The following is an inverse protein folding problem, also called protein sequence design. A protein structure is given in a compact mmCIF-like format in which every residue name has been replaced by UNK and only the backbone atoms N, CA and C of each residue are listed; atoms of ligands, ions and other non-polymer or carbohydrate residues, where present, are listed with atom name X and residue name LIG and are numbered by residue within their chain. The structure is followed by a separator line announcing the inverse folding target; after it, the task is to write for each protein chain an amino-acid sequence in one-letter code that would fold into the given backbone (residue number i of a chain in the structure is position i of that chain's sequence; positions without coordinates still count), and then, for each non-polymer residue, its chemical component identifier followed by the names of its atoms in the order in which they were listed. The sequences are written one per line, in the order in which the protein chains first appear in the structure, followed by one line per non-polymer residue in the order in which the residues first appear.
data_IF_234623208968
#
_entry.id   IF_234623208968
#
_cell.length_a   1.000
_cell.length_b   1.000
_cell.length_c   1.000
_cell.angle_alpha   90.00
_cell.angle_beta   90.00
_cell.angle_gamma   90.00
#
_symmetry.space_group_name_H-M   'P 1'
#
loop_
_entity.id
_entity.type
_entity.pdbx_description
1 polymer ?
#
# COMPACT_ATOMS: atom_id res chain seq x y z
N UNK A 1 -37.14 78.87 68.65
CA UNK A 1 -36.88 77.37 69.33
C UNK A 1 -36.59 76.50 68.86
N UNK A 2 -35.59 75.10 68.69
CA UNK A 2 -35.83 74.05 68.88
C UNK A 2 -35.73 73.18 67.32
N UNK A 3 -34.41 73.05 66.81
CA UNK A 3 -33.45 72.21 66.28
C UNK A 3 -34.29 70.90 65.75
N UNK A 4 -33.97 70.35 64.54
CA UNK A 4 -34.61 68.95 64.22
C UNK A 4 -33.89 68.01 63.43
N UNK A 5 -33.14 67.12 63.70
CA UNK A 5 -31.78 66.44 63.01
C UNK A 5 -32.44 66.21 61.97
N UNK A 6 -32.23 66.00 60.56
CA UNK A 6 -32.50 64.78 59.51
C UNK A 6 -31.15 64.20 59.45
N UNK A 7 -31.57 62.61 59.82
CA UNK A 7 -30.40 61.52 59.20
C UNK A 7 -30.20 61.28 57.99
N UNK A 8 -29.47 61.08 57.33
CA UNK A 8 -29.02 60.61 55.83
C UNK A 8 -28.72 59.46 55.88
N UNK A 9 -29.56 58.62 55.52
CA UNK A 9 -29.70 56.69 55.10
C UNK A 9 -28.73 56.71 53.96
N UNK A 10 -27.31 56.51 54.15
CA UNK A 10 -26.90 55.52 52.65
C UNK A 10 -27.03 54.43 52.30
N UNK A 11 -27.84 54.59 51.67
CA UNK A 11 -28.33 52.61 51.05
C UNK A 11 -26.78 52.28 50.26
N UNK A 12 -26.22 51.43 50.67
CA UNK A 12 -25.02 50.37 50.09
C UNK A 12 -25.91 49.38 49.27
N UNK A 13 -26.18 49.90 47.64
CA UNK A 13 -26.12 48.53 46.73
C UNK A 13 -24.87 47.59 46.81
N UNK A 14 -25.07 46.57 46.90
CA UNK A 14 -24.39 45.42 46.63
C UNK A 14 -24.56 44.75 45.38
N UNK A 15 -23.85 45.35 44.70
CA UNK A 15 -24.01 44.36 43.12
C UNK A 15 -23.20 42.90 43.18
N UNK A 16 -24.09 42.07 43.15
CA UNK A 16 -23.71 40.91 43.16
C UNK A 16 -23.33 40.02 41.55
N UNK A 17 -22.11 40.56 41.35
CA UNK A 17 -20.97 39.84 39.90
C UNK A 17 -21.58 38.70 39.97
N UNK A 18 -22.43 38.60 39.19
CA UNK A 18 -22.82 37.11 38.70
C UNK A 18 -21.60 36.35 37.99
N UNK A 19 -20.43 35.80 37.97
CA UNK A 19 -19.53 34.77 37.47
C UNK A 19 -20.75 33.48 36.80
N UNK A 20 -20.60 33.88 35.01
CA UNK A 20 -20.92 33.02 34.73
C UNK A 20 -20.06 31.95 34.54
N UNK A 21 -20.42 30.43 34.79
CA UNK A 21 -19.14 29.41 34.00
C UNK A 21 -18.63 29.64 32.91
N UNK A 22 -17.36 29.91 32.84
CA UNK A 22 -16.43 29.94 31.43
C UNK A 22 -16.29 29.03 31.05
N UNK A 23 -17.30 28.34 29.84
CA UNK A 23 -16.43 27.20 29.30
C UNK A 23 -15.47 27.15 28.89
N UNK A 24 -14.47 26.55 29.87
CA UNK A 24 -13.57 25.99 29.47
C UNK A 24 -13.28 25.40 28.44
N UNK A 25 -12.75 26.68 27.23
CA UNK A 25 -12.13 26.42 26.36
C UNK A 25 -10.94 25.33 26.37
N UNK A 26 -10.93 24.27 26.02
CA UNK A 26 -9.91 22.98 26.26
C UNK A 26 -8.90 24.24 25.61
N UNK A 27 -7.66 23.34 25.96
CA UNK A 27 -6.42 23.72 25.66
C UNK A 27 -6.55 23.46 23.62
N UNK A 28 -6.24 24.51 23.42
CA UNK A 28 -6.25 24.20 21.46
C UNK A 28 -4.85 23.43 21.26
N UNK A 29 -5.76 22.27 21.18
CA UNK A 29 -4.78 20.85 20.57
C UNK A 29 -3.25 21.33 19.13
N UNK A 30 -2.79 21.67 19.26
CA UNK A 30 -1.66 21.23 18.15
C UNK A 30 -2.28 21.18 16.99
N UNK A 31 -1.45 21.89 15.78
CA UNK A 31 -1.46 20.19 14.45
C UNK A 31 -1.19 19.03 14.58
N UNK A 32 -1.85 18.43 14.13
CA UNK A 32 -1.64 16.65 14.01
C UNK A 32 -0.58 16.54 13.10
N UNK A 33 0.97 16.24 13.01
CA UNK A 33 1.98 15.85 12.62
C UNK A 33 2.02 13.91 11.55
N UNK A 34 2.20 14.25 10.74
CA UNK A 34 2.29 12.64 10.19
C UNK A 34 3.47 12.60 9.21
N UNK A 35 4.42 11.41 10.16
CA UNK A 35 5.60 11.57 9.24
C UNK A 35 4.81 10.41 8.03
N UNK A 36 6.50 10.96 7.07
CA UNK A 36 5.61 10.16 5.64
C UNK A 36 7.15 9.74 5.14
N UNK A 37 7.49 8.85 4.74
CA UNK A 37 8.47 7.85 4.41
C UNK A 37 8.25 7.51 3.06
N UNK A 38 9.13 7.89 1.68
CA UNK A 38 8.87 6.86 0.70
C UNK A 38 10.21 7.04 0.02
N UNK A 39 10.39 6.57 -1.01
CA UNK A 39 11.59 6.19 -2.27
C UNK A 39 11.25 7.23 -3.42
N UNK A 40 12.11 8.65 -2.62
CA UNK A 40 12.25 9.80 -3.86
C UNK A 40 13.43 9.79 -4.66
N UNK A 41 14.01 8.95 -4.14
CA UNK A 41 15.25 8.37 -5.08
C UNK A 41 15.53 7.24 -5.61
N UNK A 42 16.82 6.57 -6.42
CA UNK A 42 17.12 5.79 -7.31
C UNK A 42 15.99 5.14 -8.18
N UNK A 43 15.72 3.23 -8.06
CA UNK A 43 14.91 2.81 -8.94
C UNK A 43 13.59 2.94 -8.70
N UNK A 44 12.89 2.90 -8.40
CA UNK A 44 11.64 3.55 -6.95
C UNK A 44 11.18 4.68 -7.03
N UNK A 45 12.37 5.99 -7.70
CA UNK A 45 12.03 7.53 -7.19
C UNK A 45 10.53 7.60 -7.85
N UNK A 46 9.77 7.32 -8.73
CA UNK A 46 8.73 7.48 -9.26
C UNK A 46 7.44 6.88 -8.89
N UNK A 47 7.84 5.90 -8.10
CA UNK A 47 6.63 4.95 -7.07
C UNK A 47 6.67 5.83 -5.96
N UNK A 48 7.92 6.33 -5.29
CA UNK A 48 7.76 6.92 -4.14
C UNK A 48 7.43 8.56 -4.47
N UNK A 49 7.16 9.31 -5.48
CA UNK A 49 6.81 10.37 -6.02
C UNK A 49 5.31 10.46 -6.52
N UNK A 50 4.41 9.18 -6.53
CA UNK A 50 3.41 8.94 -7.11
C UNK A 50 2.29 8.65 -5.50
N UNK A 51 3.26 7.58 -4.73
CA UNK A 51 2.39 7.75 -3.35
C UNK A 51 2.56 9.11 -2.66
N UNK A 52 3.70 10.23 -2.74
CA UNK A 52 3.76 11.64 -1.68
C UNK A 52 2.36 12.14 -2.75
N UNK A 53 2.22 12.37 -3.67
CA UNK A 53 1.15 12.65 -4.23
C UNK A 53 -0.13 12.28 -4.03
N UNK A 54 -0.45 11.05 -3.92
CA UNK A 54 -1.89 10.70 -3.55
C UNK A 54 -2.29 10.89 -2.40
N UNK A 55 -1.15 11.19 -1.56
CA UNK A 55 -1.46 11.18 -0.19
C UNK A 55 -1.76 12.75 0.41
N UNK A 56 -1.00 13.24 -0.42
CA UNK A 56 -0.95 15.04 -0.36
C UNK A 56 -2.43 15.34 -1.14
N UNK A 57 -2.98 14.41 -2.14
CA UNK A 57 -4.26 15.32 -3.00
C UNK A 57 -5.38 14.82 -2.08
N UNK A 58 -5.47 13.71 -1.60
CA UNK A 58 -6.89 13.58 -0.26
C UNK A 58 -6.45 14.76 1.10
N UNK A 59 -5.56 15.04 1.01
CA UNK A 59 -5.30 16.16 2.51
C UNK A 59 -5.88 17.63 1.80
N UNK A 60 -5.46 18.04 0.36
CA UNK A 60 -5.56 19.26 0.16
C UNK A 60 -6.90 19.13 -0.75
N UNK A 61 -7.76 17.61 -0.73
CA UNK A 61 -8.94 17.95 -0.93
C UNK A 61 -9.82 17.78 0.49
N UNK A 62 -9.21 17.29 1.40
CA UNK A 62 -10.05 17.35 3.04
C UNK A 62 -9.96 18.84 3.46
N UNK A 63 -9.10 19.97 2.52
CA UNK A 63 -8.71 21.47 3.17
C UNK A 63 -7.74 20.89 4.59
N UNK A 64 -6.57 20.51 4.34
CA UNK A 64 -5.69 20.22 5.14
C UNK A 64 -6.39 20.01 6.72
N UNK A 65 -7.33 19.94 7.19
CA UNK A 65 -7.30 19.89 8.16
C UNK A 65 -8.68 18.60 8.78
N UNK A 66 -8.38 17.86 9.94
CA UNK A 66 -9.68 17.30 10.17
C UNK A 66 -9.90 17.32 11.56
N UNK A 67 -11.42 16.99 12.39
CA UNK A 67 -11.79 17.23 13.35
C UNK A 67 -11.25 18.94 14.19
N UNK A 68 -11.12 20.22 13.44
CA UNK A 68 -10.91 21.13 14.17
C UNK A 68 -9.15 21.30 13.85
N UNK A 69 -8.78 20.19 13.72
CA UNK A 69 -6.87 20.73 13.74
C UNK A 69 -6.08 20.67 12.17
N UNK A 70 -4.99 21.40 12.28
CA UNK A 70 -4.21 21.02 11.11
C UNK A 70 -4.27 20.18 10.86
N UNK A 71 -3.58 19.72 9.44
CA UNK A 71 -2.76 18.61 9.80
C UNK A 71 -1.48 18.89 8.81
N UNK A 72 -0.52 18.09 9.73
CA UNK A 72 0.79 18.63 8.77
C UNK A 72 2.07 17.12 8.35
N UNK A 73 1.65 17.19 7.04
CA UNK A 73 2.15 15.87 6.51
C UNK A 73 4.02 16.53 6.30
N UNK A 74 5.21 16.01 7.20
CA UNK A 74 6.37 15.66 7.22
C UNK A 74 7.09 14.48 6.24
N UNK A 75 7.35 14.93 5.01
CA UNK A 75 8.20 13.82 4.12
C UNK A 75 9.72 13.36 4.08
N UNK A 76 10.16 12.23 4.55
CA UNK A 76 11.44 12.07 4.20
C UNK A 76 12.09 10.98 2.62
N UNK A 77 12.99 11.05 2.50
CA UNK A 77 13.33 10.23 1.46
C UNK A 77 13.94 9.30 2.19
N UNK A 78 13.62 7.64 1.78
CA UNK A 78 13.84 6.62 2.65
C UNK A 78 14.98 5.59 1.14
N UNK A 79 15.28 6.31 0.67
CA UNK A 79 16.05 5.96 -1.20
C UNK A 79 15.57 4.48 -1.56
N UNK A 80 14.39 3.80 -0.96
CA UNK A 80 14.33 2.48 -1.25
C UNK A 80 15.41 1.38 -0.60
N UNK A 81 15.65 1.54 0.09
CA UNK A 81 16.91 1.09 1.30
C UNK A 81 16.21 0.66 2.52
N UNK A 82 16.13 -0.59 2.95
CA UNK A 82 15.39 -0.47 4.53
C UNK A 82 16.00 0.05 5.23
N UNK A 83 17.46 0.02 5.95
CA UNK A 83 18.55 0.80 6.82
C UNK A 83 18.02 2.25 6.59
N UNK A 84 18.02 2.85 5.74
CA UNK A 84 17.91 4.59 5.55
C UNK A 84 16.59 4.71 5.70
N UNK A 85 15.69 3.43 5.59
CA UNK A 85 13.80 3.64 6.35
C UNK A 85 13.89 3.89 7.64
N UNK A 86 14.80 2.50 7.90
CA UNK A 86 14.34 2.91 9.75
C UNK A 86 15.42 4.07 10.51
N UNK A 87 15.98 4.35 10.02
CA UNK A 87 16.74 5.70 10.26
C UNK A 87 16.00 7.24 10.04
N UNK A 88 14.99 7.08 8.98
CA UNK A 88 14.48 8.12 8.35
C UNK A 88 13.13 8.05 9.82
N UNK A 89 12.11 7.27 9.77
CA UNK A 89 11.36 6.80 10.54
C UNK A 89 11.54 7.02 12.18
N UNK A 90 12.65 6.72 12.80
CA UNK A 90 13.54 7.24 13.85
C UNK A 90 13.34 8.67 14.09
N UNK A 91 13.88 9.54 13.02
CA UNK A 91 14.08 10.81 12.78
C UNK A 91 12.37 11.61 12.90
N UNK A 92 11.38 10.85 12.24
CA UNK A 92 10.68 11.26 12.13
C UNK A 92 9.35 11.51 13.76
N UNK A 93 9.71 10.46 14.15
CA UNK A 93 9.35 10.00 15.67
C UNK A 93 9.98 10.88 16.60
N UNK A 94 11.39 10.83 16.93
CA UNK A 94 12.33 11.41 17.90
C UNK A 94 12.71 12.83 17.89
N UNK A 95 12.91 13.44 16.29
CA UNK A 95 12.82 14.67 16.26
C UNK A 95 11.69 15.72 15.64
N UNK A 96 11.16 14.74 14.77
CA UNK A 96 9.71 15.27 14.23
C UNK A 96 8.36 15.53 15.23
N UNK A 97 9.24 14.95 16.46
CA UNK A 97 7.64 14.40 17.16
C UNK A 97 6.30 14.16 16.79
N UNK A 98 6.26 13.14 15.71
CA UNK A 98 4.94 12.69 14.70
C UNK A 98 4.23 11.72 15.72
N UNK A 99 2.93 11.86 15.26
CA UNK A 99 2.14 11.23 16.07
C UNK A 99 1.80 9.88 15.59
N UNK A 100 1.87 9.33 14.27
CA UNK A 100 1.99 8.48 13.49
C UNK A 100 2.89 8.64 12.52
N UNK A 101 3.33 7.13 11.51
CA UNK A 101 3.99 6.99 10.55
C UNK A 101 3.45 6.51 9.22
N UNK A 102 3.41 6.69 8.20
CA UNK A 102 2.84 6.00 7.26
C UNK A 102 4.66 5.81 5.55
N UNK A 103 3.81 4.97 5.12
CA UNK A 103 4.55 5.19 3.84
C UNK A 103 5.59 3.89 3.30
N UNK A 104 6.53 3.99 2.14
CA UNK A 104 7.83 2.73 2.26
C UNK A 104 6.78 2.15 0.87
N UNK A 105 7.54 1.19 0.54
CA UNK A 105 7.50 0.56 -0.91
C UNK A 105 7.65 -0.48 -0.70
N UNK A 106 9.20 -1.07 -0.26
CA UNK A 106 9.86 -2.38 -0.44
C UNK A 106 9.46 -2.99 1.10
N UNK A 107 8.77 -4.24 0.95
CA UNK A 107 8.40 -5.26 2.02
C UNK A 107 9.69 -5.29 2.98
N UNK A 108 10.77 -5.47 2.40
CA UNK A 108 12.09 -5.48 3.33
C UNK A 108 12.22 -4.49 4.36
N UNK A 109 11.59 -3.14 4.35
CA UNK A 109 11.56 -1.92 4.88
C UNK A 109 10.21 -2.22 6.10
N UNK A 110 9.61 -2.73 5.54
CA UNK A 110 8.16 -3.05 6.11
C UNK A 110 8.83 -4.03 7.43
N UNK A 111 9.62 -4.99 7.23
CA UNK A 111 10.12 -5.91 8.10
C UNK A 111 11.46 -4.98 9.01
N UNK A 112 12.15 -4.53 8.70
CA UNK A 112 12.94 -3.54 9.31
C UNK A 112 12.53 -2.60 10.49
N UNK A 113 11.36 -1.48 10.27
CA UNK A 113 11.00 -0.96 11.00
C UNK A 113 9.88 -1.11 11.80
N UNK A 114 9.32 -2.59 11.49
CA UNK A 114 8.51 -3.40 12.44
C UNK A 114 8.58 -3.29 14.24
N UNK A 115 9.99 -3.93 14.15
CA UNK A 115 10.28 -3.90 15.50
C UNK A 115 10.61 -2.51 16.40
N UNK A 116 11.26 -1.33 15.76
CA UNK A 116 10.84 0.22 16.33
C UNK A 116 9.64 0.19 16.82
N UNK A 117 8.50 0.13 15.65
CA UNK A 117 7.07 1.01 15.79
C UNK A 117 6.14 0.12 17.01
N UNK A 118 6.63 -1.05 16.63
CA UNK A 118 6.25 -1.94 17.52
C UNK A 118 6.56 -1.28 19.43
N UNK A 119 7.80 -1.45 19.69
CA UNK A 119 8.66 -0.95 20.67
C UNK A 119 8.33 0.33 21.20
N UNK A 120 8.30 1.57 20.49
CA UNK A 120 7.92 3.08 20.58
C UNK A 120 6.17 2.71 20.87
N UNK A 121 5.65 2.23 20.49
CA UNK A 121 4.25 2.00 20.25
C UNK A 121 3.12 3.16 19.32
N UNK A 122 3.94 2.97 18.00
CA UNK A 122 3.73 3.75 16.98
C UNK A 122 2.68 4.04 16.36
N UNK A 123 1.35 3.99 16.57
CA UNK A 123 0.31 4.13 15.22
C UNK A 123 0.84 4.17 13.80
N UNK A 124 1.03 3.14 13.04
CA UNK A 124 1.96 3.07 11.83
C UNK A 124 0.91 2.43 10.41
N UNK A 125 1.02 2.91 9.44
CA UNK A 125 -0.01 2.89 8.13
C UNK A 125 0.78 2.20 6.78
N UNK A 126 0.68 1.39 6.46
CA UNK A 126 1.38 0.84 5.82
C UNK A 126 0.73 1.05 4.10
N UNK A 127 0.95 2.03 3.77
CA UNK A 127 0.04 1.81 2.50
C UNK A 127 0.57 1.24 1.14
N UNK A 128 1.93 0.68 0.85
CA UNK A 128 2.26 -0.13 -0.11
C UNK A 128 3.43 -1.63 0.42
N UNK A 129 3.74 -1.42 1.43
CA UNK A 129 4.44 -1.89 1.94
C UNK A 129 4.13 -3.49 2.41
N UNK A 130 4.19 -4.73 1.82
CA UNK A 130 2.85 -5.93 1.76
C UNK A 130 4.11 -6.77 2.35
N UNK A 131 4.74 -6.96 3.54
CA UNK A 131 5.50 -8.32 4.07
C UNK A 131 4.58 -8.87 4.44
N UNK A 132 4.21 -10.37 4.09
CA UNK A 132 3.21 -11.08 4.42
C UNK A 132 3.04 -11.11 6.03
N UNK A 133 4.18 -11.56 6.94
CA UNK A 133 4.34 -12.49 8.51
C UNK A 133 3.94 -11.02 9.22
N UNK A 134 3.79 -10.08 9.51
CA UNK A 134 3.31 -8.82 9.89
C UNK A 134 2.01 -8.64 9.94
N UNK A 135 0.84 -9.06 9.51
CA UNK A 135 -0.19 -9.57 9.46
C UNK A 135 -0.42 -10.92 9.51
N UNK A 136 -0.07 -11.81 9.57
CA UNK A 136 0.20 -13.17 9.54
C UNK A 136 0.70 -14.02 10.77
N UNK A 137 1.79 -14.67 10.52
CA UNK A 137 2.27 -15.33 11.49
C UNK A 137 2.90 -14.32 13.05
N UNK A 138 3.53 -12.99 12.61
CA UNK A 138 3.65 -12.59 13.64
C UNK A 138 3.44 -10.99 13.60
N UNK A 139 1.85 -10.94 14.13
CA UNK A 139 0.97 -9.80 13.60
C UNK A 139 1.76 -8.58 14.81
N UNK A 140 2.34 -7.91 14.04
CA UNK A 140 2.32 -6.32 14.38
C UNK A 140 1.63 -5.47 14.96
N UNK A 141 1.63 -5.53 16.41
CA UNK A 141 0.07 -4.74 16.97
C UNK A 141 0.02 -3.55 16.34
N UNK A 142 0.82 -2.63 16.37
CA UNK A 142 1.23 -1.36 16.38
C UNK A 142 1.03 -0.85 14.58
N UNK A 143 1.02 -1.78 13.85
CA UNK A 143 1.05 -1.40 11.99
C UNK A 143 -0.88 -1.94 11.80
N UNK A 144 -1.37 -1.08 10.89
CA UNK A 144 -2.41 -1.43 10.36
C UNK A 144 -1.86 -0.90 8.50
N UNK A 145 -2.43 -2.32 7.65
CA UNK A 145 -1.98 -2.39 6.24
C UNK A 145 -3.47 -1.61 5.63
N UNK A 146 -3.26 -0.75 4.81
CA UNK A 146 -4.22 -0.27 3.82
C UNK A 146 -3.53 -0.99 2.37
N UNK A 147 -2.72 -1.79 2.15
CA UNK A 147 -1.78 -2.75 1.20
C UNK A 147 -2.56 -3.81 0.95
N UNK A 148 -2.17 -4.94 0.39
CA UNK A 148 -2.36 -6.22 0.37
C UNK A 148 -1.11 -7.03 1.04
N UNK A 149 -1.47 -7.95 1.35
CA UNK A 149 -0.13 -9.20 1.93
C UNK A 149 0.07 -9.38 0.33
N UNK A 150 1.83 -9.58 0.39
CA UNK A 150 2.60 -9.35 -0.70
C UNK A 150 1.97 -10.92 -1.39
N UNK A 151 1.90 -12.41 -0.59
CA UNK A 151 1.18 -13.77 -1.41
C UNK A 151 -0.34 -13.05 -2.09
N UNK A 152 -1.28 -12.29 -1.27
CA UNK A 152 -2.82 -12.16 -1.49
C UNK A 152 -3.06 -11.91 -3.34
N UNK A 153 -2.58 -10.93 -3.90
CA UNK A 153 -2.49 -10.72 -5.08
C UNK A 153 -2.16 -12.03 -6.16
N UNK A 154 -1.52 -12.84 -5.97
CA UNK A 154 -0.33 -13.97 -6.08
C UNK A 154 -1.35 -14.94 -6.34
N UNK A 155 -2.31 -15.26 -5.27
CA UNK A 155 -2.76 -16.48 -4.87
C UNK A 155 -3.71 -16.77 -6.18
N UNK A 156 -4.90 -15.32 -6.50
CA UNK A 156 -5.98 -15.61 -7.66
C UNK A 156 -5.01 -15.70 -9.23
N UNK A 157 -3.80 -15.33 -9.28
CA UNK A 157 -2.80 -15.22 -10.71
C UNK A 157 -2.47 -16.57 -10.89
N UNK A 158 -2.08 -17.77 -9.37
CA UNK A 158 -1.79 -18.91 -9.79
C UNK A 158 -2.96 -19.74 -10.44
N UNK A 159 -4.18 -19.88 -9.77
CA UNK A 159 -6.01 -20.26 -9.94
C UNK A 159 -6.09 -19.63 -11.59
N UNK A 160 -5.87 -18.43 -11.84
CA UNK A 160 -6.22 -17.76 -13.78
C UNK A 160 -5.02 -18.33 -13.91
N UNK A 161 -3.65 -18.47 -14.12
CA UNK A 161 -2.90 -18.82 -14.96
C UNK A 161 -3.14 -20.41 -15.33
N UNK A 162 -3.66 -21.26 -14.26
CA UNK A 162 -3.83 -22.60 -14.59
C UNK A 162 -5.39 -22.82 -15.35
N UNK A 163 -6.36 -22.19 -15.00
CA UNK A 163 -7.86 -22.41 -15.39
C UNK A 163 -8.04 -21.87 -16.71
N UNK A 164 -8.05 -20.67 -16.73
CA UNK A 164 -8.22 -19.75 -17.96
C UNK A 164 -6.88 -19.31 -18.96
N UNK A 165 -5.78 -19.26 -18.42
CA UNK A 165 -4.86 -19.13 -19.86
C UNK A 165 -4.12 -20.16 -20.50
N UNK A 166 -4.38 -21.28 -19.36
CA UNK A 166 -4.28 -22.84 -20.18
C UNK A 166 -2.63 -23.53 -19.91
N UNK A 167 -1.78 -22.45 -19.21
CA UNK A 167 -0.69 -22.24 -18.57
C UNK A 167 -0.28 -23.91 -17.61
N UNK A 168 1.05 -24.34 -18.05
CA UNK A 168 0.78 -26.11 -17.37
C UNK A 168 2.10 -25.84 -16.69
N UNK A 169 3.12 -25.12 -17.66
CA UNK A 169 4.59 -25.45 -16.90
C UNK A 169 5.44 -23.80 -16.96
N UNK A 170 5.30 -23.98 -16.19
CA UNK A 170 6.05 -22.40 -15.44
C UNK A 170 7.41 -22.35 -15.07
N UNK A 171 8.37 -21.02 -15.28
CA UNK A 171 9.15 -20.59 -14.91
C UNK A 171 8.70 -19.11 -13.81
N UNK A 172 9.59 -18.87 -13.14
CA UNK A 172 9.35 -17.67 -12.20
C UNK A 172 11.08 -17.17 -12.50
N UNK A 173 10.72 -15.67 -12.36
CA UNK A 173 12.13 -15.00 -12.63
C UNK A 173 11.50 -13.60 -11.97
N UNK A 174 11.90 -13.69 -10.75
CA UNK A 174 11.38 -12.66 -9.72
C UNK A 174 12.36 -11.69 -8.85
N UNK A 175 12.06 -10.24 -8.25
CA UNK A 175 13.10 -10.04 -7.67
C UNK A 175 13.53 -10.64 -6.42
N UNK A 176 14.70 -10.23 -5.96
CA UNK A 176 15.31 -11.23 -4.74
C UNK A 176 15.17 -10.62 -3.12
N UNK A 177 14.07 -10.62 -3.16
CA UNK A 177 13.66 -10.19 -1.86
C UNK A 177 12.40 -10.31 -1.61
N UNK A 178 12.43 -10.10 0.07
CA UNK A 178 10.77 -11.06 0.63
C UNK A 178 9.17 -10.93 0.04
N UNK A 179 9.05 -9.16 -0.91
CA UNK A 179 7.84 -9.46 -1.80
C UNK A 179 8.17 -10.10 -2.80
N UNK A 180 9.27 -10.27 -3.37
CA UNK A 180 9.74 -11.35 -4.47
C UNK A 180 9.56 -12.84 -3.91
N UNK A 181 10.13 -13.47 -2.80
CA UNK A 181 9.58 -14.55 -2.91
C UNK A 181 7.99 -15.01 -2.02
N UNK A 182 7.55 -14.06 -1.07
CA UNK A 182 6.46 -14.12 -1.09
C UNK A 182 5.45 -14.15 -2.02
N UNK A 183 5.02 -13.17 -3.30
CA UNK A 183 4.42 -13.12 -4.27
C UNK A 183 5.17 -14.65 -5.25
N UNK A 184 5.90 -14.88 -5.26
CA UNK A 184 6.26 -16.01 -6.47
C UNK A 184 5.78 -17.22 -5.58
N UNK A 185 5.48 -17.18 -4.55
CA UNK A 185 5.45 -18.45 -3.56
C UNK A 185 3.90 -18.48 -3.36
N UNK A 186 3.30 -17.62 -3.44
CA UNK A 186 1.59 -17.42 -3.23
C UNK A 186 0.63 -18.00 -4.99
N UNK A 187 1.98 -17.47 -6.17
CA UNK A 187 1.33 -17.61 -7.06
C UNK A 187 1.78 -19.04 -7.60
N UNK A 188 3.06 -20.10 -7.12
CA UNK A 188 3.47 -21.39 -6.97
C UNK A 188 2.60 -22.40 -6.54
N UNK A 189 2.17 -22.07 -5.27
CA UNK A 189 1.32 -22.86 -4.46
C UNK A 189 -0.04 -23.14 -4.99
N UNK A 190 -0.90 -22.16 -5.32
CA UNK A 190 -1.85 -22.39 -6.06
C UNK A 190 -2.09 -22.96 -7.22
N UNK A 191 -1.43 -22.43 -8.29
CA UNK A 191 -0.89 -22.99 -9.45
C UNK A 191 -0.32 -24.57 -10.05
N UNK A 192 0.49 -25.02 -8.53
CA UNK A 192 0.27 -26.29 -8.64
C UNK A 192 -0.37 -26.83 -7.72
N UNK A 193 -0.90 -26.92 -6.97
CA UNK A 193 -2.54 -26.90 -6.30
C UNK A 193 -3.35 -27.06 -7.12
N UNK A 194 -3.38 -26.36 -8.29
CA UNK A 194 -4.52 -26.74 -9.28
C UNK A 194 -3.95 -27.90 -10.44
N UNK A 195 -2.80 -28.54 -10.46
CA UNK A 195 -1.94 -29.06 -11.62
C UNK A 195 -1.39 -28.53 -12.41
N UNK A 196 -0.78 -27.57 -11.97
CA UNK A 196 0.49 -26.88 -12.80
C UNK A 196 1.60 -27.09 -12.30
N UNK A 197 3.01 -27.08 -12.95
CA UNK A 197 4.73 -27.21 -11.93
C UNK A 197 5.31 -26.01 -12.59
N UNK A 198 5.48 -25.16 -11.71
CA UNK A 198 7.00 -24.40 -11.45
C UNK A 198 8.41 -25.38 -11.69
N UNK A 199 8.82 -25.25 -13.27
CA UNK A 199 9.85 -25.73 -13.08
C UNK A 199 11.36 -25.15 -13.14
N UNK A 200 11.21 -23.63 -13.04
CA UNK A 200 12.82 -23.25 -12.65
C UNK A 200 12.07 -21.85 -11.62
N UNK A 201 13.03 -21.54 -10.85
CA UNK A 201 12.79 -19.80 -10.23
C UNK A 201 14.61 -19.57 -10.59
N UNK A 202 14.25 -18.06 -10.47
CA UNK A 202 15.19 -17.54 -10.98
C UNK A 202 15.29 -16.16 -10.14
N UNK A 203 16.12 -15.57 -9.97
CA UNK A 203 15.75 -14.53 -8.78
C UNK A 203 16.81 -13.31 -9.37
N UNK A 204 16.44 -12.65 -9.14
CA UNK A 204 17.34 -11.15 -9.68
C UNK A 204 17.49 -10.16 -8.24
N UNK A 205 19.36 -9.85 -8.36
CA UNK A 205 18.83 -8.57 -6.88
C UNK A 205 18.45 -7.28 -7.98
N UNK A 206 18.06 -6.50 -6.51
CA UNK A 206 17.13 -5.32 -7.24
C UNK A 206 18.41 -4.29 -7.84
N UNK A 207 19.48 -4.24 -7.50
CA UNK A 207 20.57 -3.38 -8.40
C UNK A 207 20.90 -3.89 -9.99
N UNK A 208 19.91 -4.93 -10.00
CA UNK A 208 20.56 -6.05 -11.81
C UNK A 208 20.33 -4.68 -12.89
N UNK A 209 21.50 -4.87 -13.65
CA UNK A 209 21.69 -4.16 -14.64
C UNK A 209 21.43 -4.81 -16.00
N UNK A 210 21.94 -6.48 -16.45
CA UNK A 210 21.67 -7.04 -17.43
C UNK A 210 20.76 -8.71 -17.01
N UNK A 211 19.59 -8.09 -17.86
CA UNK A 211 19.18 -9.68 -17.64
C UNK A 211 19.60 -10.75 -18.50
N UNK A 212 20.61 -10.81 -19.45
CA UNK A 212 20.64 -11.09 -20.24
C UNK A 212 20.92 -12.95 -19.60
N UNK A 213 22.19 -13.00 -18.69
CA UNK A 213 22.05 -14.31 -18.17
C UNK A 213 21.19 -15.23 -17.39
N UNK A 214 20.18 -14.18 -16.54
CA UNK A 214 18.86 -15.02 -16.32
C UNK A 214 18.00 -15.70 -17.63
N UNK A 215 17.77 -14.45 -18.85
CA UNK A 215 16.73 -14.88 -19.93
C UNK A 215 17.72 -16.40 -20.42
N UNK A 216 18.96 -16.01 -21.05
CA UNK A 216 19.61 -17.73 -21.63
C UNK A 216 19.53 -18.76 -20.75
N UNK A 217 19.41 -18.66 -19.45
CA UNK A 217 19.26 -20.14 -18.70
C UNK A 217 17.93 -20.65 -18.70
N UNK A 218 16.92 -19.55 -19.23
CA UNK A 218 15.56 -19.85 -19.01
C UNK A 218 15.56 -21.47 -19.78
N UNK A 219 14.08 -22.20 -19.29
CA UNK A 219 14.28 -23.93 -19.85
C UNK A 219 13.73 -22.99 -21.22
N UNK A 220 13.69 -24.03 -22.26
CA UNK A 220 13.01 -24.16 -23.70
C UNK A 220 11.40 -24.56 -23.57
N UNK A 221 10.96 -25.78 -22.18
CA UNK A 221 9.81 -26.65 -22.29
C UNK A 221 8.73 -25.37 -20.90
N UNK A 222 8.79 -24.37 -21.64
CA UNK A 222 7.80 -23.57 -20.52
C UNK A 222 6.83 -22.80 -21.12
N UNK A 223 5.57 -22.84 -21.02
CA UNK A 223 4.76 -22.44 -21.28
C UNK A 223 4.49 -20.61 -20.88
N UNK A 224 4.95 -20.03 -19.79
CA UNK A 224 4.66 -19.20 -19.57
C UNK A 224 6.01 -18.78 -18.24
N UNK A 225 6.16 -17.86 -18.28
CA UNK A 225 7.08 -16.87 -16.78
C UNK A 225 6.21 -16.11 -16.15
N UNK A 226 6.62 -16.59 -14.69
CA UNK A 226 6.25 -15.49 -13.67
C UNK A 226 6.93 -14.57 -13.24
N UNK A 227 6.49 -13.11 -13.18
CA UNK A 227 7.60 -12.47 -12.39
C UNK A 227 6.95 -10.89 -11.88
N UNK A 228 7.75 -10.58 -10.60
CA UNK A 228 7.50 -9.23 -9.93
C UNK A 228 8.35 -8.21 -10.10
N UNK A 229 8.80 -8.23 -11.29
CA UNK A 229 9.40 -6.56 -10.78
C UNK A 229 8.63 -5.89 -10.87
N UNK A 230 9.31 -4.65 -10.51
CA UNK A 230 8.53 -3.19 -10.36
C UNK A 230 9.26 -2.17 -10.48
N UNK A 231 8.56 -0.71 -10.45
CA UNK A 231 9.48 0.70 -10.92
C UNK A 231 10.55 0.30 -12.29
N UNK A 232 11.69 1.24 -12.32
CA UNK A 232 12.56 1.11 -13.52
C UNK A 232 12.85 -0.23 -13.66
N UNK A 233 13.35 -1.29 -12.69
CA UNK A 233 13.40 -2.77 -13.31
C UNK A 233 12.18 -3.00 -13.93
N UNK A 234 11.37 -3.39 -13.96
CA UNK A 234 9.96 -3.54 -14.89
C UNK A 234 10.24 -3.38 -16.25
N UNK A 235 10.81 -2.00 -16.43
CA UNK A 235 10.96 -1.10 -17.93
C UNK A 235 12.13 -1.83 -18.49
N UNK A 236 13.11 -2.12 -17.89
CA UNK A 236 14.66 -3.08 -18.42
C UNK A 236 13.98 -4.30 -18.67
N UNK A 237 13.26 -4.98 -17.67
CA UNK A 237 12.99 -6.19 -17.67
C UNK A 237 12.27 -6.58 -19.05
N UNK A 238 11.33 -5.69 -19.39
CA UNK A 238 10.44 -5.72 -20.51
C UNK A 238 11.07 -5.43 -21.65
N UNK A 239 12.20 -4.98 -21.61
CA UNK A 239 12.98 -4.23 -22.70
C UNK A 239 14.06 -6.07 -23.15
N UNK A 240 14.44 -6.12 -22.31
CA UNK A 240 15.25 -7.64 -22.04
C UNK A 240 14.60 -8.18 -22.65
N UNK A 241 13.34 -8.27 -22.07
CA UNK A 241 12.19 -9.77 -22.85
C UNK A 241 12.19 -10.03 -24.18
N UNK A 242 11.71 -8.81 -24.67
CA UNK A 242 11.21 -8.19 -25.72
C UNK A 242 12.44 -8.58 -26.97
N UNK A 243 14.12 -8.32 -26.61
CA UNK A 243 15.08 -8.12 -27.31
C UNK A 243 15.29 -9.48 -27.47
N UNK A 244 15.09 -10.80 -26.58
CA UNK A 244 15.85 -11.87 -26.17
C UNK A 244 14.65 -12.94 -27.35
N UNK A 245 14.01 -12.22 -27.97
CA UNK A 245 12.87 -13.04 -29.02
C UNK A 245 11.83 -13.75 -27.49
N UNK A 246 11.63 -13.60 -26.40
CA UNK A 246 10.66 -14.34 -26.07
C UNK A 246 8.74 -13.72 -25.89
N UNK A 247 8.92 -12.76 -26.68
CA UNK A 247 7.49 -12.09 -26.36
C UNK A 247 6.94 -12.82 -28.02
N UNK A 248 5.83 -13.01 -27.15
CA UNK A 248 5.14 -13.93 -28.53
C UNK A 248 5.23 -15.45 -28.55
N UNK A 249 6.37 -15.56 -27.73
CA UNK A 249 6.38 -17.38 -28.07
C UNK A 249 6.16 -17.64 -26.24
N UNK A 250 6.36 -17.22 -25.29
CA UNK A 250 6.11 -17.51 -24.16
C UNK A 250 4.98 -16.76 -23.21
N UNK A 251 4.48 -17.01 -22.24
CA UNK A 251 3.50 -16.54 -22.10
C UNK A 251 4.16 -15.25 -20.90
N UNK A 252 3.82 -14.10 -20.67
CA UNK A 252 4.57 -13.01 -19.57
C UNK A 252 3.38 -12.86 -18.79
N UNK A 253 3.73 -13.42 -17.73
CA UNK A 253 2.19 -13.01 -16.38
C UNK A 253 3.28 -12.65 -15.44
N UNK A 254 2.66 -11.93 -13.97
CA UNK A 254 2.92 -11.21 -12.99
C UNK A 254 2.54 -10.83 -11.98
N UNK A 255 3.22 -10.61 -11.08
CA UNK A 255 2.76 -9.37 -10.38
C UNK A 255 2.05 -7.88 -10.79
N UNK A 256 1.23 -7.06 -10.48
CA UNK A 256 0.36 -6.51 -11.09
C UNK A 256 1.81 -5.42 -11.09
N UNK A 257 2.47 -5.09 -9.88
CA UNK A 257 3.40 -4.16 -10.11
C UNK A 257 4.64 -3.77 -11.47
N UNK A 258 4.39 -4.95 -11.77
CA UNK A 258 5.26 -5.39 -13.16
C UNK A 258 4.70 -4.52 -14.08
N UNK A 259 3.44 -4.08 -14.76
CA UNK A 259 2.94 -2.99 -15.50
C UNK A 259 2.23 -2.18 -14.63
N UNK A 260 2.05 -1.26 -13.62
CA UNK A 260 1.96 -0.73 -13.07
C UNK A 260 1.43 1.02 -13.77
N UNK A 261 0.94 1.69 -13.85
CA UNK A 261 0.46 3.00 -14.76
C UNK A 261 1.60 3.75 -15.03
N UNK A 262 2.17 3.68 -13.94
CA UNK A 262 3.19 4.65 -13.64
C UNK A 262 5.07 4.11 -13.99
N UNK A 263 4.74 2.98 -14.85
CA UNK A 263 6.09 2.29 -15.54
C UNK A 263 5.67 1.93 -16.96
N UNK A 264 4.18 1.58 -17.09
CA UNK A 264 3.68 0.87 -18.44
C UNK A 264 3.76 1.71 -19.49
N UNK A 265 3.85 3.52 -19.70
CA UNK A 265 4.16 4.10 -20.85
C UNK A 265 5.57 4.06 -21.02
N UNK A 266 6.44 3.45 -20.28
CA UNK A 266 7.87 3.60 -20.92
C UNK A 266 8.31 2.06 -21.45
N UNK A 267 7.09 1.03 -20.77
CA UNK A 267 7.56 -0.12 -21.53
C UNK A 267 7.05 -0.47 -22.95
N UNK A 268 6.18 0.65 -23.84
CA UNK A 268 6.03 0.81 -25.15
C UNK A 268 5.07 -0.13 -25.28
N UNK A 269 5.21 -0.91 -26.84
CA UNK A 269 4.56 -2.17 -27.22
C UNK A 269 5.03 -3.31 -26.85
N UNK A 270 5.81 -3.27 -25.82
CA UNK A 270 6.35 -5.18 -25.75
C UNK A 270 6.12 -5.31 -24.25
N UNK A 271 4.92 -4.43 -24.08
CA UNK A 271 3.85 -4.61 -22.75
C UNK A 271 2.70 -5.50 -23.46
N UNK A 272 2.64 -5.26 -24.42
CA UNK A 272 0.99 -5.91 -25.31
C UNK A 272 0.86 -7.13 -24.59
N UNK A 273 -0.62 -7.40 -24.14
CA UNK A 273 -0.63 -8.68 -24.07
C UNK A 273 -0.29 -9.23 -22.63
N UNK A 274 0.57 -8.77 -22.06
CA UNK A 274 1.10 -8.91 -20.70
C UNK A 274 0.03 -9.32 -19.51
N UNK A 275 -0.29 -10.17 -18.84
CA UNK A 275 -1.55 -10.27 -17.83
C UNK A 275 -0.76 -10.18 -16.72
N UNK A 276 -1.17 -9.60 -15.68
CA UNK A 276 -0.59 -9.32 -14.41
C UNK A 276 -2.31 -9.27 -13.32
N UNK A 277 -1.75 -9.50 -12.06
CA UNK A 277 -2.86 -8.93 -10.96
C UNK A 277 -2.38 -8.41 -9.99
N UNK A 278 -3.53 -7.74 -9.72
CA UNK A 278 -3.16 -6.51 -8.47
C UNK A 278 -4.79 -6.10 -7.95
N UNK A 279 -4.80 -5.44 -6.65
CA UNK A 279 -5.83 -4.35 -6.24
C UNK A 279 -6.52 -3.56 -6.84
N UNK A 280 -5.55 -3.04 -7.84
CA UNK A 280 -6.09 -1.46 -8.96
C UNK A 280 -5.40 -1.63 -10.25
N UNK A 281 -6.11 -0.91 -10.65
CA UNK A 281 -6.10 -0.63 -12.36
C UNK A 281 -6.77 1.26 -12.61
N UNK A 282 -6.34 1.71 -13.07
CA UNK A 282 -6.70 3.11 -13.19
C UNK A 282 -7.78 3.19 -14.22
N UNK A 283 -8.58 2.47 -14.43
CA UNK A 283 -9.59 2.15 -15.61
C UNK A 283 -10.78 1.49 -14.76
N UNK A 284 -10.77 0.94 -13.85
CA UNK A 284 -11.43 0.36 -12.94
C UNK A 284 -13.16 1.38 -13.08
N UNK A 285 -13.68 0.64 -13.62
CA UNK A 285 -15.60 1.51 -13.86
C UNK A 285 -16.28 1.22 -12.01
N UNK A 286 -15.91 2.40 -11.54
CA UNK A 286 -16.92 3.10 -10.46
C UNK A 286 -16.55 4.50 -10.08
N UNK A 287 -17.39 4.70 -9.53
CA UNK A 287 -17.58 6.14 -9.35
C UNK A 287 -16.19 7.17 -8.71
N UNK A 288 -16.24 6.31 -7.74
CA UNK A 288 -14.96 6.75 -7.19
C UNK A 288 -13.57 7.16 -7.34
N UNK A 289 -13.06 5.56 -7.99
CA UNK A 289 -12.01 5.60 -9.02
C UNK A 289 -11.82 6.61 -10.15
N UNK A 290 -12.91 6.85 -10.97
CA UNK A 290 -13.34 7.96 -11.90
C UNK A 290 -12.67 9.66 -11.28
N UNK A 291 -13.60 9.82 -9.92
CA UNK A 291 -13.03 11.12 -9.19
C UNK A 291 -12.00 10.87 -8.96
N UNK A 292 -10.91 9.65 -8.64
CA UNK A 292 -9.74 10.29 -8.18
C UNK A 292 -8.50 10.21 -9.21
N UNK A 293 -8.79 9.31 -10.25
CA UNK A 293 -8.22 9.36 -11.51
C UNK A 293 -8.24 10.28 -12.16
N UNK A 294 -9.70 11.24 -12.34
CA UNK A 294 -9.44 12.71 -13.05
C UNK A 294 -8.87 13.79 -12.19
N UNK A 295 -8.93 13.42 -10.85
CA UNK A 295 -8.50 14.59 -9.79
C UNK A 295 -7.13 14.33 -10.32
N UNK A 296 -6.26 13.58 -10.08
CA UNK A 296 -4.77 13.04 -10.16
C UNK A 296 -4.10 13.06 -11.15
N UNK A 297 -4.81 13.12 -12.53
CA UNK A 297 -4.42 12.89 -14.00
C UNK A 297 -4.46 14.85 -14.33
N UNK A 298 -5.46 15.33 -13.86
CA UNK A 298 -5.73 16.90 -14.13
C UNK A 298 -4.26 17.81 -12.80
N UNK A 299 -4.00 17.41 -12.18
CA UNK A 299 -3.36 17.85 -11.30
C UNK A 299 -1.52 17.52 -11.74
N UNK A 300 -1.31 16.46 -11.73
CA UNK A 300 -0.03 15.59 -11.81
C UNK A 300 0.44 15.33 -13.27
N UNK A 301 -0.53 15.77 -14.27
CA UNK A 301 -0.34 15.39 -15.81
C UNK A 301 0.45 13.59 -16.06
N UNK A 302 -0.16 13.05 -15.08
CA UNK A 302 -0.20 11.36 -15.06
C UNK A 302 -0.93 10.34 -14.94
N UNK A 303 -0.88 9.20 -15.44
CA UNK A 303 -2.35 8.32 -14.89
C UNK A 303 -1.83 8.20 -13.49
N UNK A 304 -3.25 7.80 -12.85
CA UNK A 304 -3.05 7.21 -11.07
C UNK A 304 -2.26 6.04 -11.39
N UNK A 305 -1.53 5.33 -10.29
CA UNK A 305 -1.08 4.38 -10.15
C UNK A 305 -1.48 3.53 -9.08
N UNK A 306 -1.32 2.13 -8.74
CA UNK A 306 -1.27 1.72 -7.72
C UNK A 306 -1.20 2.36 -6.50
N UNK A 307 0.23 2.71 -6.65
CA UNK A 307 1.38 3.73 -5.51
C UNK A 307 -0.06 5.32 -4.89
N UNK A 308 -0.44 5.68 -6.30
CA UNK A 308 -1.00 6.96 -5.92
C UNK A 308 -2.48 6.61 -5.08
N UNK A 309 -2.82 5.47 -5.76
CA UNK A 309 -4.41 5.54 -5.01
C UNK A 309 -4.22 4.55 -3.48
N UNK A 310 -3.30 4.07 -3.36
CA UNK A 310 -3.12 3.19 -1.77
C UNK A 310 -2.41 4.53 -1.12
N UNK A 311 -2.02 5.25 -1.54
CA UNK A 311 -1.70 6.57 -0.54
C UNK A 311 -2.66 7.18 -0.41
N UNK A 312 -3.48 7.64 -1.17
CA UNK A 312 -4.73 8.69 -1.10
C UNK A 312 -5.43 7.74 -0.26
N UNK A 313 -5.81 6.50 -0.21
CA UNK A 313 -6.52 5.73 0.94
C UNK A 313 -6.14 5.67 1.98
N UNK A 314 -4.75 5.73 2.27
CA UNK A 314 -4.18 5.64 3.57
C UNK A 314 -4.35 7.20 4.39
N UNK A 315 -4.51 7.88 3.30
CA UNK A 315 -4.60 9.65 3.94
C UNK A 315 -6.34 9.24 4.42
N UNK A 316 -7.26 9.08 3.76
CA UNK A 316 -8.55 8.97 4.15
C UNK A 316 -8.57 8.09 5.11
N UNK A 317 -8.05 6.82 5.72
CA UNK A 317 -8.18 5.82 6.54
C UNK A 317 -7.51 7.07 7.78
N UNK A 318 -6.59 7.71 7.62
CA UNK A 318 -6.04 8.76 8.46
C UNK A 318 -7.35 10.05 9.35
N UNK A 319 -7.80 9.87 7.85
CA UNK A 319 -8.73 11.23 8.11
C UNK A 319 -10.28 10.68 9.26
N UNK A 320 -10.48 9.24 8.51
CA UNK A 320 -11.66 9.08 9.08
C UNK A 320 -11.33 8.28 10.69
N UNK A 321 -10.33 7.57 11.33
CA UNK A 321 -9.63 7.29 12.06
C UNK A 321 -9.68 8.67 13.28
N UNK A 322 -9.15 9.84 12.56
CA UNK A 322 -8.77 11.18 13.28
C UNK A 322 -10.40 12.01 13.98
N UNK A 323 -11.08 12.18 13.18
CA UNK A 323 -12.33 12.15 13.25
C UNK A 323 -13.32 11.55 14.19
N UNK A 324 -13.20 10.36 14.32
CA UNK A 324 -13.90 9.09 15.03
C UNK A 324 -13.70 9.48 16.24
N UNK A 325 -12.18 9.63 16.54
CA UNK A 325 -12.04 9.82 18.05
C UNK A 325 -11.61 11.89 18.34
N UNK A 326 -12.27 12.62 17.46
CA UNK A 326 -12.44 14.07 17.47
C UNK A 326 -10.86 14.63 17.40
N UNK A 327 -10.41 14.22 17.27
CA UNK A 327 -8.67 14.43 17.02
C UNK A 327 -7.73 14.14 17.70
N UNK A 328 -8.11 13.23 18.76
CA UNK A 328 -7.34 12.83 20.21
C UNK A 328 -6.18 11.87 19.78
N UNK A 329 -5.40 11.98 18.93
CA UNK A 329 -4.23 11.49 17.94
C UNK A 329 -3.23 10.69 19.27
N UNK A 330 -3.17 11.95 20.59
CA UNK A 330 -1.91 11.88 21.15
C UNK A 330 -2.76 10.27 22.66
N UNK A 331 -3.69 10.04 22.25
CA UNK A 331 -3.74 8.83 23.15
C UNK A 331 -3.33 7.68 21.84
N UNK A 332 -2.31 7.26 21.84
CA UNK A 332 -2.03 6.12 20.61
C UNK A 332 -2.82 5.31 20.25
N UNK A 333 -2.96 4.58 21.55
CA UNK A 333 -3.80 2.94 21.56
C UNK A 333 -5.46 3.39 20.90
N UNK A 334 -6.10 4.38 21.53
CA UNK A 334 -7.02 4.96 21.08
C UNK A 334 -7.23 4.86 19.58
N UNK A 335 -5.97 5.89 18.92
CA UNK A 335 -5.83 6.26 17.48
C UNK A 335 -5.80 4.85 16.80
N UNK A 336 -4.74 4.24 17.20
CA UNK A 336 -4.64 2.67 16.65
C UNK A 336 -6.09 2.02 16.42
N UNK A 337 -6.82 2.10 17.44
CA UNK A 337 -8.26 1.01 17.28
C UNK A 337 -8.97 1.95 16.60
N UNK A 338 -8.71 2.92 16.49
CA UNK A 338 -9.62 3.75 15.48
C UNK A 338 -9.40 3.76 14.04
N UNK A 339 -7.73 3.41 13.68
CA UNK A 339 -7.53 3.15 12.69
C UNK A 339 -7.73 1.27 12.11
N UNK A 340 -8.08 0.64 13.09
CA UNK A 340 -8.36 -0.66 12.53
C UNK A 340 -9.81 -1.01 12.26
N UNK A 341 -10.51 0.16 12.69
CA UNK A 341 -12.12 0.19 12.47
C UNK A 341 -12.55 1.13 11.21
N UNK A 342 -11.56 1.67 10.76
CA UNK A 342 -12.14 2.37 9.62
C UNK A 342 -12.41 1.44 8.17
N UNK A 343 -14.03 1.53 8.22
CA UNK A 343 -14.22 1.24 6.66
C UNK A 343 -14.86 1.92 5.64
N UNK A 344 -14.20 1.52 3.90
CA UNK A 344 -14.39 2.78 3.07
C UNK A 344 -15.58 2.11 2.39
N UNK A 345 -16.69 1.75 1.82
CA UNK A 345 -17.28 1.31 1.00
C UNK A 345 -17.10 1.85 -0.32
N UNK A 346 -16.56 2.83 -0.41
CA UNK A 346 -16.49 3.60 -1.66
C UNK A 346 -14.72 4.30 -2.05
N UNK A 347 -14.01 3.10 -2.15
CA UNK A 347 -12.77 3.16 -2.17
C UNK A 347 -13.05 3.32 -3.60
N UNK A 348 -11.51 3.71 -4.21
CA UNK A 348 -11.13 3.73 -5.80
C UNK A 348 -11.05 2.34 -6.62
N UNK A 349 -10.47 1.62 -5.30
CA UNK A 349 -9.93 0.22 -5.71
C UNK A 349 -11.35 -0.70 -5.45
N UNK A 350 -12.10 0.08 -5.21
CA UNK A 350 -13.72 -1.02 -4.85
C UNK A 350 -13.90 -1.26 -3.48
N UNK A 351 -14.83 -1.97 -2.64
CA UNK A 351 -15.21 -2.23 -1.66
C UNK A 351 -14.11 -2.91 -0.53
N UNK A 352 -13.57 -2.54 0.52
CA UNK A 352 -12.78 -2.88 1.25
C UNK A 352 -13.10 -3.39 2.44
N UNK A 353 -12.65 -3.92 3.43
CA UNK A 353 -12.93 -4.00 4.93
C UNK A 353 -11.86 -5.01 5.52
N UNK A 354 -11.59 -4.66 6.31
CA UNK A 354 -10.14 -5.06 7.39
C UNK A 354 -10.42 -6.84 7.83
N UNK A 355 -9.46 -7.61 8.06
CA UNK A 355 -9.72 -8.61 8.71
C UNK A 355 -9.14 -8.37 9.91
N UNK A 356 -9.66 -9.05 11.05
CA UNK A 356 -9.25 -9.23 12.58
C UNK A 356 -7.39 -8.48 12.88
N UNK A 357 -6.62 -8.69 12.01
CA UNK A 357 -4.93 -9.10 11.85
C UNK A 357 -4.58 -7.42 11.12
N UNK A 358 -5.36 -6.96 10.89
CA UNK A 358 -5.06 -5.15 10.37
C UNK A 358 -4.67 -5.80 9.01
N UNK A 359 -5.30 -6.14 8.09
CA UNK A 359 -5.37 -6.46 6.41
C UNK A 359 -6.34 -6.59 5.45
N UNK A 360 -6.10 -5.82 4.64
CA UNK A 360 -7.63 -5.59 3.78
C UNK A 360 -8.16 -6.78 2.85
N UNK A 361 -9.23 -7.17 3.58
CA UNK A 361 -9.85 -8.38 2.47
C UNK A 361 -10.97 -6.81 1.49
N UNK A 362 -10.13 -7.07 0.19
CA UNK A 362 -10.67 -6.58 -0.99
C UNK A 362 -10.31 -7.52 -2.26
N UNK A 363 -10.71 -6.72 -3.37
CA UNK A 363 -10.80 -7.38 -4.62
C UNK A 363 -9.14 -7.47 -5.54
N UNK A 364 -9.30 -8.46 -5.63
CA UNK A 364 -7.83 -8.84 -7.03
C UNK A 364 -8.26 -8.57 -8.59
N UNK A 365 -7.82 -7.94 -9.28
CA UNK A 365 -8.39 -7.88 -10.57
C UNK A 365 -7.11 -8.66 -11.64
N UNK A 366 -7.43 -9.02 -12.54
CA UNK A 366 -6.61 -10.24 -13.53
C UNK A 366 -7.10 -8.66 -14.94
N UNK A 367 -5.88 -8.32 -14.69
CA UNK A 367 -5.54 -6.90 -15.74
C UNK A 367 -4.91 -7.80 -16.86
N UNK A 368 -5.02 -7.18 -18.30
CA UNK A 368 -3.96 -7.52 -19.30
C UNK A 368 -3.62 -5.94 -19.62
N UNK A 369 -2.62 -6.16 -20.16
CA UNK A 369 -1.87 -4.77 -20.79
C UNK A 369 -3.04 -4.55 -22.55
N UNK A 370 -3.44 -3.72 -22.94
CA UNK A 370 -4.12 -3.36 -24.33
C UNK A 370 -3.71 -1.91 -25.06
N UNK A 371 -4.08 -2.02 -25.82
CA UNK A 371 -4.03 -0.28 -26.55
C UNK A 371 -5.43 0.53 -26.41
N UNK A 372 -5.93 1.20 -25.79
CA UNK A 372 -7.47 1.91 -26.11
C UNK A 372 -7.23 3.10 -25.97
N UNK A 373 -7.66 3.43 -27.14
CA UNK A 373 -8.01 4.78 -27.92
C UNK A 373 -6.60 5.35 -27.67
N UNK A 374 -5.31 4.59 -28.62
CA UNK A 374 -4.19 4.95 -28.64
C UNK A 374 -3.34 5.09 -27.16
N UNK A 375 -4.39 4.52 -25.86
CA UNK A 375 -2.80 4.77 -24.95
C UNK A 375 -2.35 3.00 -24.40
N UNK A 376 -1.57 2.80 -23.76
CA UNK A 376 -1.84 1.50 -23.05
C UNK A 376 -2.19 1.49 -21.86
N UNK A 377 -3.14 0.78 -21.26
CA UNK A 377 -3.82 0.21 -19.90
C UNK A 377 -3.89 -1.16 -20.07
N UNK A 378 -4.07 -1.34 -18.49
CA UNK A 378 -4.09 -2.30 -17.77
C UNK A 378 -5.76 -2.75 -17.53
N UNK A 379 -6.49 -2.98 -19.07
CA UNK A 379 -7.42 -3.38 -18.71
C UNK A 379 -8.04 -4.56 -17.48
N UNK A 380 -9.25 -4.82 -17.36
CA UNK A 380 -9.38 -5.45 -16.34
C UNK A 380 -10.04 -6.71 -17.17
N UNK A 381 -9.73 -7.91 -17.25
CA UNK A 381 -9.84 -8.93 -18.02
C UNK A 381 -10.96 -10.31 -16.87
N UNK A 382 -10.95 -10.25 -15.80
CA UNK A 382 -11.80 -11.06 -14.38
C UNK A 382 -10.93 -10.23 -13.26
N UNK A 383 -12.56 -10.37 -12.41
CA UNK A 383 -12.29 -10.03 -10.98
C UNK A 383 -12.52 -11.36 -10.11
N UNK A 384 -11.74 -11.14 -8.94
CA UNK A 384 -11.46 -11.90 -7.78
C UNK A 384 -12.14 -11.41 -6.39
N UNK A 385 -13.51 -10.96 -6.34
CA UNK A 385 -13.97 -10.94 -5.58
C UNK A 385 -13.36 -11.23 -4.14
N UNK A 386 -13.59 -10.32 -2.65
CA UNK A 386 -13.19 -10.69 -1.53
C UNK A 386 -12.24 -11.47 -1.03
N UNK A 387 -10.95 -11.10 -1.59
CA UNK A 387 -9.46 -12.13 -1.61
C UNK A 387 -9.46 -11.67 -0.09
N UNK A 388 -8.87 -12.74 0.79
CA UNK A 388 -8.19 -12.84 1.83
C UNK A 388 -6.92 -12.73 1.44
N UNK A 389 -5.81 -12.29 2.74
CA UNK A 389 -4.64 -12.95 2.74
C UNK A 389 -4.36 -14.29 2.96
N UNK A 390 -5.58 -15.33 3.27
CA UNK A 390 -4.93 -16.22 3.60
C UNK A 390 -5.52 -16.98 2.27
N UNK A 391 -6.40 -16.48 0.86
CA UNK A 391 -7.12 -17.07 -0.41
C UNK A 391 -8.40 -17.47 0.19
N UNK A 392 -8.52 -18.89 0.11
CA UNK A 392 -10.01 -19.89 0.46
C UNK A 392 -8.99 -20.72 1.39
N UNK A 393 -7.99 -20.71 1.66
CA UNK A 393 -7.23 -21.73 2.75
C UNK A 393 -8.24 -21.30 3.95
N UNK A 394 -8.12 -22.53 4.99
CA UNK A 394 -8.35 -22.40 6.51
C UNK A 394 -7.68 -21.59 7.24
N UNK A 395 -7.38 -20.47 7.94
CA UNK A 395 -6.56 -19.51 8.45
C UNK A 395 -5.48 -20.24 9.58
N UNK A 396 -6.20 -20.76 10.57
CA UNK A 396 -5.03 -21.72 11.29
C UNK A 396 -4.05 -22.67 10.26
N UNK A 397 -4.65 -23.27 9.76
CA UNK A 397 -3.61 -24.42 9.05
C UNK A 397 -2.98 -23.72 7.89
N UNK A 398 -3.40 -22.45 7.46
CA UNK A 398 -2.14 -21.44 6.52
C UNK A 398 -0.89 -21.14 7.50
N UNK A 399 -1.38 -20.48 8.60
CA UNK A 399 -0.67 -19.97 9.54
C UNK A 399 0.76 -20.85 10.41
N UNK A 400 -0.02 -22.05 10.03
CA UNK A 400 1.34 -23.35 10.15
C UNK A 400 1.78 -24.04 9.52
N UNK A 401 1.96 -22.71 7.48
CA UNK A 401 3.00 -23.97 6.89
C UNK A 401 4.00 -22.34 7.40
N UNK A 402 5.14 -22.94 6.85
CA UNK A 402 6.36 -21.81 6.61
C UNK A 402 6.07 -20.56 6.03
N UNK A 403 6.48 -19.24 6.01
CA UNK A 403 6.36 -18.25 5.20
C UNK A 403 6.98 -18.38 3.75
N UNK A 404 6.56 -17.96 3.21
CA UNK A 404 6.99 -17.93 1.77
C UNK A 404 8.32 -16.84 1.56
N UNK A 405 9.19 -17.75 1.50
CA UNK A 405 10.41 -17.27 1.90
C UNK A 405 11.78 -18.01 -0.09
N UNK A 406 12.59 -17.78 -0.08
CA UNK A 406 13.52 -17.85 -1.30
C UNK A 406 13.73 -19.03 -1.57
N UNK A 407 13.40 -20.34 -0.74
CA UNK A 407 13.22 -21.68 -0.81
C UNK A 407 11.91 -22.04 -0.90
N UNK A 408 11.10 -21.57 0.30
CA UNK A 408 9.71 -21.93 0.44
C UNK A 408 8.56 -21.41 -0.60
N UNK A 409 7.80 -21.48 -1.10
CA UNK A 409 7.47 -23.38 -1.01
C UNK A 409 8.80 -23.98 -2.25
N UNK A 410 9.21 -25.05 -2.00
CA UNK A 410 10.47 -25.96 -2.67
C UNK A 410 10.38 -25.84 -4.06
N UNK A 411 10.75 -26.10 -4.89
CA UNK A 411 10.66 -26.34 -6.58
C UNK A 411 10.62 -28.11 -6.51
N UNK A 412 9.61 -28.31 -6.54
CA UNK A 412 9.23 -29.73 -6.80
C UNK A 412 9.88 -30.72 -8.09
N UNK A 413 9.41 -29.13 -9.25
CA UNK A 413 9.58 -29.96 -10.54
C UNK A 413 10.93 -29.23 -11.19
N UNK A 414 11.72 -28.47 -10.22
CA UNK A 414 12.90 -28.18 -10.91
C UNK A 414 13.91 -29.54 -10.87
N UNK A 415 14.42 -30.00 -12.18
CA UNK A 415 15.41 -30.97 -11.79
C UNK A 415 16.80 -30.80 -12.62
#
# INVERSE_FOLDING_TARGET
MMRGRGAFGVVLATALLAVGPGAARGAERGPIRIGYFAPLSGSFAQTGKDMVDGFMLFWEEAGGQVAGRKVEVIVEDNEGVPATGLTKVRRLVEQNKVHTVAGGVLAATGYAIAPYVEQNKIPTVYPVMAPDDITQRKPVHWVVRTAWAGSQSSHPMGDYAYKHLGLRRMASLSMDYSYGWENTGGFQRVFEESGGKVVQKLWTPLNVQDYGPFLASLRKDIDGLYTTHAGALSQRFMKAWSDYGYKGKVALIGAGTFTDENVLKGMGDEALGVVTSLIYSAVLDNPANKRFAAAYERKYNRSASLYSVESYTAARFYFEAIKAINGDVEDREKFLQALRRVEIADDPRGPMKMDELGNPIENVYIRKVERVGGKLQNTVIYTYPNVSQFWTYNKDEYLKQPLYDRNYPPCRFCD
#
